data_IF_170679039665
#
_entry.id   IF_170679039665
#
_cell.length_a   1.000
_cell.length_b   1.000
_cell.length_c   1.000
_cell.angle_alpha   90.00
_cell.angle_beta   90.00
_cell.angle_gamma   90.00
#
_symmetry.space_group_name_H-M   'P 1'
#
loop_
_entity.id
_entity.type
_entity.pdbx_description
1 polymer ?
#
# COMPACT_ATOMS: atom_id res chain seq x y z
N UNK A 1 -10.36 -15.40 -22.47
CA UNK A 1 -9.04 -14.94 -22.59
C UNK A 1 -9.19 -13.32 -23.17
N UNK A 2 -9.03 -12.66 -22.15
CA UNK A 2 -9.20 -10.94 -22.43
C UNK A 2 -7.74 -10.57 -23.24
N UNK A 3 -7.72 -10.54 -24.67
CA UNK A 3 -6.39 -10.19 -25.20
C UNK A 3 -6.60 -8.66 -25.62
N UNK A 4 -5.80 -8.05 -24.70
CA UNK A 4 -5.98 -6.31 -25.12
C UNK A 4 -4.62 -6.22 -26.13
N UNK A 5 -5.11 -6.35 -27.69
CA UNK A 5 -3.70 -5.91 -28.87
C UNK A 5 -3.95 -4.38 -28.81
N UNK A 6 -3.04 -3.86 -28.63
CA UNK A 6 -2.73 -2.36 -28.63
C UNK A 6 -2.67 -1.70 -29.72
N UNK A 7 -4.14 -1.32 -29.92
CA UNK A 7 -4.42 0.20 -30.81
C UNK A 7 -5.08 1.53 -29.51
N UNK A 8 -5.29 0.93 -28.26
CA UNK A 8 -5.57 1.58 -27.18
C UNK A 8 -5.11 1.10 -26.15
N UNK A 9 -4.81 2.34 -25.12
CA UNK A 9 -4.54 2.15 -23.59
C UNK A 9 -5.88 2.17 -22.39
N UNK A 10 -6.00 1.15 -21.70
CA UNK A 10 -6.76 0.89 -20.78
C UNK A 10 -6.48 2.20 -19.10
N UNK A 11 -6.99 3.21 -19.51
CA UNK A 11 -7.16 4.08 -18.20
C UNK A 11 -7.89 4.35 -17.19
N UNK A 12 -7.44 3.90 -15.61
CA UNK A 12 -8.29 4.20 -15.04
C UNK A 12 -8.29 5.65 -14.58
N UNK A 13 -8.78 6.06 -14.62
CA UNK A 13 -8.95 7.77 -14.12
C UNK A 13 -10.21 7.99 -13.52
N UNK A 14 -9.92 8.45 -12.05
CA UNK A 14 -11.31 9.18 -11.30
C UNK A 14 -12.12 7.96 -11.19
N UNK A 15 -11.82 6.65 -11.37
CA UNK A 15 -12.39 5.77 -11.29
C UNK A 15 -13.52 4.95 -12.02
N UNK A 16 -12.59 6.04 -13.02
CA UNK A 16 -13.82 5.86 -14.72
C UNK A 16 -12.53 4.90 -15.78
N UNK A 17 -13.15 4.10 -16.63
CA UNK A 17 -12.54 3.38 -17.19
C UNK A 17 -12.08 4.47 -19.03
N UNK A 18 -11.16 4.53 -19.50
CA UNK A 18 -11.22 5.08 -20.41
C UNK A 18 -9.88 4.91 -21.67
N UNK A 19 -9.83 5.03 -22.88
CA UNK A 19 -9.06 4.14 -24.30
C UNK A 19 -8.02 5.45 -24.33
N UNK A 20 -6.84 5.39 -24.36
CA UNK A 20 -6.26 6.56 -24.41
C UNK A 20 -5.32 5.79 -25.45
N UNK A 21 -4.75 6.60 -26.64
CA UNK A 21 -3.73 6.34 -27.83
C UNK A 21 -2.27 6.68 -27.62
N UNK A 22 -1.83 6.27 -26.62
CA UNK A 22 -0.50 6.87 -26.29
C UNK A 22 0.51 5.31 -26.27
N UNK A 23 1.20 5.12 -27.51
CA UNK A 23 1.70 3.88 -27.81
C UNK A 23 2.73 3.01 -26.79
N UNK A 24 3.19 3.94 -25.45
CA UNK A 24 4.04 3.74 -24.03
C UNK A 24 3.63 2.97 -23.69
N UNK A 25 2.02 3.24 -23.36
CA UNK A 25 1.77 2.58 -21.73
C UNK A 25 0.07 2.03 -22.38
N UNK A 26 0.21 0.43 -21.99
CA UNK A 26 -1.07 0.39 -21.98
C UNK A 26 -2.15 -0.17 -20.81
N UNK A 27 -1.63 0.50 -19.54
CA UNK A 27 -2.17 0.39 -18.46
C UNK A 27 -1.95 1.71 -18.03
N UNK A 28 -2.98 2.65 -17.42
CA UNK A 28 -2.47 3.97 -17.04
C UNK A 28 -3.41 4.01 -15.54
N UNK A 29 -2.92 4.18 -14.56
CA UNK A 29 -3.67 4.22 -12.95
C UNK A 29 -3.10 5.75 -12.36
N UNK A 30 -3.85 6.83 -12.50
CA UNK A 30 -3.16 7.87 -12.46
C UNK A 30 -4.35 8.67 -12.11
N UNK A 31 -3.66 9.34 -10.82
CA UNK A 31 -4.87 10.38 -10.21
C UNK A 31 -6.07 9.75 -9.52
N UNK A 32 -5.78 8.84 -8.90
CA UNK A 32 -7.10 8.04 -7.87
C UNK A 32 -7.11 8.03 -6.32
N UNK A 33 -7.54 9.33 -5.72
CA UNK A 33 -6.75 9.52 -4.52
C UNK A 33 -7.60 8.93 -3.79
N UNK A 34 -8.85 8.05 -4.12
CA UNK A 34 -9.26 7.21 -3.28
C UNK A 34 -9.18 5.65 -3.16
N UNK A 35 -8.39 5.74 -4.56
CA UNK A 35 -8.18 4.06 -4.93
C UNK A 35 -7.39 3.02 -4.10
N UNK A 36 -7.86 2.37 -2.84
CA UNK A 36 -6.93 1.35 -1.83
C UNK A 36 -6.65 0.03 -2.45
N UNK A 37 -7.22 -0.45 -4.33
CA UNK A 37 -7.27 -1.78 -4.34
C UNK A 37 -7.40 -1.82 -5.59
N UNK A 38 -6.26 -3.06 -6.51
CA UNK A 38 -6.92 -2.79 -7.81
C UNK A 38 -8.17 -3.80 -7.87
N UNK A 39 -8.70 -4.07 -9.26
CA UNK A 39 -9.64 -5.23 -9.50
C UNK A 39 -9.01 -6.62 -8.88
N UNK A 40 -9.74 -7.77 -8.64
CA UNK A 40 -9.12 -8.97 -8.40
C UNK A 40 -8.73 -9.72 -9.84
N UNK A 41 -7.41 -10.09 -9.69
CA UNK A 41 -6.72 -10.18 -11.08
C UNK A 41 -7.33 -11.09 -11.66
N UNK A 42 -7.79 -11.57 -13.01
CA UNK A 42 -8.09 -13.09 -13.85
C UNK A 42 -6.65 -13.55 -14.21
N UNK A 43 -6.77 -14.69 -14.33
CA UNK A 43 -5.53 -15.33 -15.02
C UNK A 43 -5.45 -15.13 -16.29
N UNK A 44 -5.86 -14.71 -16.68
CA UNK A 44 -6.28 -14.85 -18.40
C UNK A 44 -6.49 -13.12 -19.15
N UNK A 45 -5.41 -12.23 -18.41
CA UNK A 45 -5.52 -11.08 -18.94
C UNK A 45 -3.93 -11.14 -19.26
N UNK A 46 -3.63 -10.70 -21.01
CA UNK A 46 -2.19 -11.16 -21.26
C UNK A 46 -1.94 -9.48 -22.03
N UNK A 47 -1.24 -8.37 -21.90
CA UNK A 47 -0.66 -7.33 -22.75
C UNK A 47 -0.11 -7.94 -23.44
N UNK A 48 -0.18 -7.20 -25.24
CA UNK A 48 0.93 -7.63 -26.32
C UNK A 48 1.98 -6.30 -26.33
N UNK A 49 1.76 -5.38 -25.91
CA UNK A 49 2.46 -3.69 -26.73
C UNK A 49 2.10 -3.16 -24.89
N UNK A 50 3.25 -2.38 -24.84
CA UNK A 50 3.19 -1.14 -24.03
C UNK A 50 3.06 -1.54 -22.94
N UNK A 51 3.73 -0.45 -21.78
CA UNK A 51 4.02 -0.37 -20.65
C UNK A 51 2.97 -0.46 -19.62
N UNK A 52 3.22 -0.18 -18.18
CA UNK A 52 2.22 0.37 -16.94
C UNK A 52 2.84 1.55 -16.55
N UNK A 53 1.96 2.54 -16.54
CA UNK A 53 1.77 3.59 -15.07
C UNK A 53 0.84 3.99 -14.27
N UNK A 54 1.56 4.08 -13.00
CA UNK A 54 0.68 3.98 -11.95
C UNK A 54 1.70 5.25 -10.44
N UNK A 55 0.73 6.40 -10.67
CA UNK A 55 1.37 7.46 -10.31
C UNK A 55 0.11 8.31 -9.03
N UNK A 56 0.39 8.39 -8.50
CA UNK A 56 -0.39 10.06 -7.63
C UNK A 56 -1.83 8.84 -7.09
N UNK A 57 -1.53 7.70 -6.54
CA UNK A 57 -2.87 7.12 -5.88
C UNK A 57 -2.50 6.99 -4.50
N UNK A 58 -2.79 7.83 -3.78
CA UNK A 58 -2.02 8.12 -2.12
C UNK A 58 -2.50 6.82 -1.73
N UNK A 59 -4.04 5.96 -1.72
CA UNK A 59 -4.07 4.91 -1.04
C UNK A 59 -3.85 3.92 -1.55
N UNK A 60 -3.08 3.54 -2.46
CA UNK A 60 -2.77 2.55 -3.28
C UNK A 60 -1.30 1.96 -3.03
N UNK A 61 -1.51 0.75 -1.99
CA UNK A 61 0.29 0.79 -1.82
C UNK A 61 0.86 -0.31 -3.26
N UNK A 62 2.31 0.21 -3.17
CA UNK A 62 3.10 -0.96 -4.20
C UNK A 62 2.70 -2.01 -3.86
N UNK A 63 3.04 -2.95 -3.09
CA UNK A 63 2.45 -4.17 -2.59
C UNK A 63 1.36 -4.63 -3.18
N UNK A 64 0.39 -3.87 -3.47
CA UNK A 64 -1.35 -4.34 -4.53
C UNK A 64 -1.36 -4.07 -5.90
N UNK A 65 0.01 -3.10 -6.09
CA UNK A 65 0.43 -3.16 -7.53
C UNK A 65 1.26 -4.54 -7.98
N UNK A 66 2.13 -4.85 -7.29
CA UNK A 66 3.55 -5.90 -7.64
C UNK A 66 2.68 -6.96 -8.29
N UNK A 67 1.73 -7.45 -7.88
CA UNK A 67 1.01 -9.25 -8.28
C UNK A 67 0.50 -8.78 -9.66
N UNK A 68 -0.12 -7.71 -10.24
CA UNK A 68 -0.17 -7.46 -11.43
C UNK A 68 0.83 -7.76 -12.44
N UNK A 69 2.04 -6.87 -11.86
CA UNK A 69 3.32 -6.83 -12.90
C UNK A 69 3.64 -8.40 -12.47
N UNK A 70 4.23 -8.71 -11.86
CA UNK A 70 5.15 -9.69 -11.55
C UNK A 70 4.23 -10.96 -11.66
N UNK A 71 3.42 -11.76 -11.08
CA UNK A 71 2.12 -12.93 -11.40
C UNK A 71 1.65 -12.84 -12.79
N UNK A 72 0.35 -11.91 -12.44
CA UNK A 72 -0.33 -11.73 -13.92
C UNK A 72 0.25 -11.78 -15.13
N UNK A 73 0.75 -10.60 -15.31
CA UNK A 73 1.63 -9.78 -16.62
C UNK A 73 3.24 -10.47 -16.69
N UNK A 74 3.64 -11.27 -15.67
CA UNK A 74 4.61 -11.70 -15.34
C UNK A 74 6.12 -11.05 -16.67
N UNK A 75 5.76 -9.46 -15.87
CA UNK A 75 6.78 -8.83 -16.99
C UNK A 75 8.32 -8.43 -16.24
N UNK A 76 9.29 -8.51 -16.42
CA UNK A 76 10.40 -7.96 -16.15
C UNK A 76 10.34 -7.11 -16.22
N UNK A 77 11.42 -6.15 -15.16
CA UNK A 77 11.49 -4.95 -15.26
C UNK A 77 13.31 -4.35 -16.17
N UNK A 78 13.54 -5.73 -17.10
CA UNK A 78 14.73 -5.80 -17.76
C UNK A 78 14.58 -5.49 -18.91
N UNK A 79 12.89 -5.89 -19.44
CA UNK A 79 12.36 -5.79 -20.91
C UNK A 79 12.86 -4.67 -21.25
N UNK A 80 13.46 -4.39 -22.09
CA UNK A 80 13.43 -2.82 -22.73
C UNK A 80 12.28 -2.62 -23.78
N UNK A 81 11.07 -3.56 -23.83
CA UNK A 81 10.01 -3.36 -24.67
C UNK A 81 8.96 -3.04 -23.74
N UNK A 82 9.05 -2.94 -22.45
CA UNK A 82 7.93 -2.71 -21.75
C UNK A 82 8.24 -1.79 -20.90
N UNK A 83 7.96 -0.60 -20.71
CA UNK A 83 8.14 0.33 -19.73
C UNK A 83 7.27 -0.02 -18.13
N UNK A 84 7.60 0.31 -17.31
CA UNK A 84 7.40 0.01 -15.87
C UNK A 84 7.42 0.96 -15.02
N UNK A 85 6.59 1.75 -15.07
CA UNK A 85 6.86 3.40 -14.50
C UNK A 85 5.72 3.26 -12.75
N UNK A 86 6.35 2.99 -12.15
CA UNK A 86 5.57 2.75 -10.54
C UNK A 86 6.54 3.96 -9.73
N UNK A 87 5.55 4.76 -8.98
CA UNK A 87 6.07 5.59 -7.94
C UNK A 87 6.43 4.80 -6.85
N UNK A 88 7.01 5.03 -6.35
CA UNK A 88 7.12 4.31 -4.37
C UNK A 88 7.07 5.74 -3.86
N UNK A 89 6.77 7.25 -4.16
CA UNK A 89 6.84 8.12 -3.49
C UNK A 89 5.25 8.81 -3.67
N UNK A 90 4.66 8.41 -4.68
CA UNK A 90 3.31 8.85 -4.56
C UNK A 90 2.09 7.89 -4.62
N UNK A 91 2.25 7.05 -4.69
CA UNK A 91 1.51 5.52 -4.65
C UNK A 91 1.57 5.30 -2.88
N UNK A 92 0.54 5.08 -2.38
CA UNK A 92 0.23 4.48 -0.71
C UNK A 92 1.17 6.01 0.35
N UNK A 93 1.46 7.00 -0.39
CA UNK A 93 1.87 8.18 0.57
C UNK A 93 0.72 8.28 1.54
N UNK A 94 0.03 8.22 1.54
CA UNK A 94 -1.33 8.76 2.59
C UNK A 94 -2.31 8.02 3.28
N UNK A 95 -1.13 6.72 3.74
CA UNK A 95 -1.72 5.36 4.14
C UNK A 95 -0.46 4.73 4.54
N UNK A 96 -0.56 3.95 5.75
CA UNK A 96 0.79 3.22 6.43
C UNK A 96 0.70 1.64 5.61
N UNK A 97 1.32 1.45 4.16
CA UNK A 97 1.39 -0.04 3.58
C UNK A 97 2.14 -0.75 3.98
N UNK A 98 3.71 -0.85 4.85
CA UNK A 98 3.47 -1.73 5.54
C UNK A 98 3.29 -1.71 6.90
N UNK A 99 2.20 -2.75 7.70
CA UNK A 99 1.92 -2.52 8.80
C UNK A 99 2.15 -3.64 9.45
N UNK A 100 3.12 -3.41 10.71
CA UNK A 100 3.43 -4.92 11.92
C UNK A 100 2.18 -4.73 12.36
N UNK A 101 1.79 -5.78 13.56
CA UNK A 101 1.08 -5.84 14.54
C UNK A 101 2.30 -6.41 15.82
N UNK A 102 2.16 -5.13 16.50
CA UNK A 102 2.44 -4.89 17.88
C UNK A 102 1.61 -5.65 18.89
N UNK A 103 2.31 -6.64 19.70
CA UNK A 103 2.10 -7.53 20.77
C UNK A 103 2.18 -6.73 22.26
N UNK A 104 0.92 -6.02 22.69
CA UNK A 104 1.05 -5.12 23.51
C UNK A 104 0.26 -6.29 24.78
N UNK A 105 0.76 -5.44 25.98
CA UNK A 105 0.43 -6.36 27.43
C UNK A 105 0.07 -5.45 27.73
N UNK A 106 -1.45 -5.25 28.68
CA UNK A 106 -1.73 -4.78 29.56
C UNK A 106 -1.76 -5.20 30.99
N UNK A 107 -2.00 -4.45 32.12
CA UNK A 107 -1.72 -4.57 33.29
C UNK A 107 -2.47 -3.16 34.23
N UNK A 108 -3.66 -3.84 34.76
CA UNK A 108 -4.60 -3.10 35.87
C UNK A 108 -3.65 -2.59 36.95
N UNK A 109 -3.07 -1.46 37.23
CA UNK A 109 -2.02 -1.10 38.20
C UNK A 109 -2.85 -1.18 39.35
N UNK A 110 -2.75 -1.92 39.99
CA UNK A 110 -3.08 -1.82 42.21
C UNK A 110 -3.00 -0.84 42.65
N UNK A 111 -3.73 -0.03 43.77
CA UNK A 111 -3.54 1.31 44.27
C UNK A 111 -2.69 0.84 45.46
N UNK A 112 -1.49 1.09 45.13
CA UNK A 112 -0.52 0.90 46.11
C UNK A 112 -0.53 2.73 46.92
N UNK A 113 -1.12 2.45 47.94
CA UNK A 113 -0.42 4.41 48.64
C UNK A 113 0.74 4.95 48.67
N UNK A 114 0.85 6.03 47.91
CA UNK A 114 2.53 6.38 47.83
C UNK A 114 3.07 6.46 46.41
N UNK A 115 2.81 5.53 46.01
CA UNK A 115 3.97 4.82 44.09
C UNK A 115 2.94 5.75 43.14
N UNK A 116 1.79 5.70 42.58
CA UNK A 116 0.87 6.36 41.65
C UNK A 116 -0.20 6.98 41.85
N UNK A 117 -0.44 8.35 41.45
CA UNK A 117 -1.44 9.08 41.65
C UNK A 117 -2.07 8.81 40.15
N UNK A 118 -3.21 7.92 40.00
CA UNK A 118 -4.53 7.70 39.34
C UNK A 118 -5.50 7.71 40.05
N UNK A 119 -6.38 7.69 39.14
CA UNK A 119 -7.76 7.41 40.10
C UNK A 119 -8.97 7.79 38.78
N UNK A 120 -10.03 7.05 38.74
CA UNK A 120 -9.99 5.76 39.00
C UNK A 120 -9.64 4.54 38.83
N UNK A 121 -8.84 4.25 37.49
CA UNK A 121 -8.38 3.35 37.07
C UNK A 121 -6.91 3.63 36.33
N UNK A 122 -6.11 2.67 36.63
CA UNK A 122 -4.39 3.40 36.11
C UNK A 122 -4.28 2.10 35.57
N UNK A 123 -4.47 2.17 33.49
CA UNK A 123 -3.55 0.98 32.70
C UNK A 123 -2.22 1.01 32.45
N UNK A 124 -1.25 0.20 32.51
CA UNK A 124 -0.09 0.17 32.44
C UNK A 124 -0.13 -0.75 30.95
N UNK A 125 0.48 -0.33 29.82
CA UNK A 125 0.62 -0.19 28.37
C UNK A 125 2.02 -0.74 28.25
N UNK A 126 2.36 -1.77 27.84
CA UNK A 126 4.32 -2.02 27.48
C UNK A 126 3.74 -3.27 26.07
N UNK A 127 4.79 -3.12 24.98
CA UNK A 127 5.22 -4.01 24.12
C UNK A 127 6.86 -3.50 23.86
N UNK A 128 6.98 -4.95 23.54
CA UNK A 128 9.07 -4.87 23.21
C UNK A 128 9.14 -3.49 22.28
N UNK A 129 10.42 -3.14 22.05
CA UNK A 129 11.11 -2.72 21.22
C UNK A 129 11.03 -3.08 19.55
N UNK A 130 9.94 -2.61 18.82
CA UNK A 130 10.42 -2.81 17.40
C UNK A 130 11.68 -1.87 16.69
N UNK A 131 11.92 -3.04 16.15
CA UNK A 131 13.08 -2.90 15.10
C UNK A 131 13.18 -3.32 13.46
N UNK A 132 12.87 -2.19 12.74
CA UNK A 132 13.01 -2.00 11.46
C UNK A 132 13.79 -2.00 10.81
N UNK A 133 14.00 -3.27 9.74
CA UNK A 133 14.96 -3.93 8.80
C UNK A 133 16.71 -3.37 9.62
N UNK A 134 16.46 -3.85 11.06
CA UNK A 134 17.77 -3.93 11.73
C UNK A 134 18.16 -2.48 11.91
N UNK A 135 17.71 -1.41 11.29
CA UNK A 135 17.83 0.25 12.23
C UNK A 135 17.15 0.83 13.18
N UNK A 136 17.46 0.99 14.35
CA UNK A 136 16.52 1.20 15.52
C UNK A 136 15.97 2.85 14.98
N UNK A 137 17.12 3.52 14.21
CA UNK A 137 16.43 4.84 13.74
C UNK A 137 15.37 4.85 13.12
N UNK A 138 15.11 3.94 12.41
CA UNK A 138 13.91 4.12 11.89
C UNK A 138 12.26 4.26 12.44
N UNK A 139 12.44 3.79 13.60
CA UNK A 139 11.11 4.46 14.69
C UNK A 139 10.90 5.84 15.27
N UNK A 140 9.90 6.63 14.55
CA UNK A 140 10.02 7.95 15.24
C UNK A 140 9.50 8.60 16.03
N UNK A 141 8.47 7.93 16.14
CA UNK A 141 7.81 7.69 17.71
C UNK A 141 6.06 6.51 17.77
N UNK A 142 5.54 6.33 19.07
CA UNK A 142 5.02 5.45 19.28
C UNK A 142 3.56 6.07 19.27
N UNK A 143 2.67 5.60 19.03
CA UNK A 143 0.90 6.39 19.24
C UNK A 143 -0.03 5.54 19.63
N UNK A 144 -0.44 5.71 21.54
CA UNK A 144 -1.31 4.74 21.96
C UNK A 144 -2.47 5.85 22.11
N UNK A 145 -3.51 5.20 20.95
CA UNK A 145 -4.88 5.58 21.15
C UNK A 145 -5.63 5.00 21.61
N UNK A 146 -6.26 5.22 22.78
CA UNK A 146 -7.58 4.57 23.49
C UNK A 146 -9.40 5.44 23.10
N UNK A 147 -10.23 4.40 23.62
CA UNK A 147 -11.50 4.97 23.73
C UNK A 147 -12.17 4.20 24.88
N UNK A 148 -13.08 5.19 25.76
CA UNK A 148 -14.07 4.45 26.49
C UNK A 148 -15.10 3.60 25.27
N UNK A 149 -15.41 2.52 25.01
CA UNK A 149 -16.33 1.86 24.56
C UNK A 149 -17.56 1.28 24.95
#
# INVERSE_FOLDING_TARGET
MVKIASKDTLALYQGKLFFQTRKAYAIAILDNPKLEALWPFQPNLSITAGGIIVHLNPHLCPNRINPLVDDILMWNRSDSGRNIDISDTTNGNAVACNVQQINVTLEELDRVPGRVRCSPVCIKVEWDEIIIDSDFRNVLFYTVSYREA
#
